data_IF_363016376253
#
_entry.id   IF_363016376253
#
_cell.length_a   1.000
_cell.length_b   1.000
_cell.length_c   1.000
_cell.angle_alpha   90.00
_cell.angle_beta   90.00
_cell.angle_gamma   90.00
#
_symmetry.space_group_name_H-M   'P 1'
#
loop_
_entity.id
_entity.type
_entity.pdbx_description
1 polymer ?
#
# COMPACT_ATOMS: atom_id res chain seq x y z
N UNK A 1 1.66 34.83 25.95
CA UNK A 1 1.14 34.32 24.46
C UNK A 1 1.02 32.56 24.89
N UNK A 2 -0.32 31.94 24.50
CA UNK A 2 -0.33 30.35 25.11
C UNK A 2 -0.01 30.22 23.92
N UNK A 3 1.16 29.44 23.94
CA UNK A 3 0.85 28.33 23.15
C UNK A 3 0.04 26.72 23.27
N UNK A 4 -0.76 27.09 22.50
CA UNK A 4 -1.62 25.53 21.83
C UNK A 4 -1.46 25.04 20.58
N UNK A 5 -0.78 24.43 20.40
CA UNK A 5 -0.44 23.57 19.27
C UNK A 5 -1.46 22.57 18.81
N UNK A 6 -2.32 22.49 17.96
CA UNK A 6 -3.22 21.48 17.74
C UNK A 6 -2.30 19.88 17.89
N UNK A 7 -2.79 19.25 19.02
CA UNK A 7 -2.14 17.57 18.91
C UNK A 7 -2.74 17.12 17.85
N UNK A 8 -1.91 16.53 16.98
CA UNK A 8 -2.78 15.39 15.79
C UNK A 8 -3.45 14.36 16.79
N UNK A 9 -4.72 14.36 16.69
CA UNK A 9 -5.84 13.31 17.48
C UNK A 9 -5.32 12.14 16.63
N UNK A 10 -5.27 11.03 17.59
CA UNK A 10 -5.56 9.41 17.24
C UNK A 10 -5.86 9.77 15.51
N UNK A 11 -5.29 9.55 15.23
CA UNK A 11 -5.37 8.83 12.97
C UNK A 11 -6.05 6.94 13.73
N UNK A 12 -7.53 6.98 13.51
CA UNK A 12 -7.50 5.71 13.07
C UNK A 12 -7.11 4.81 12.08
N UNK A 13 -6.82 3.36 12.25
CA UNK A 13 -6.41 2.74 11.08
C UNK A 13 -7.31 2.83 10.62
N UNK A 14 -7.05 3.17 9.33
CA UNK A 14 -7.32 3.44 7.71
C UNK A 14 -7.23 1.47 7.02
N UNK A 15 -8.45 1.02 7.13
CA UNK A 15 -8.29 -0.16 6.11
C UNK A 15 -8.99 0.04 4.99
N UNK A 16 -8.11 -0.05 3.94
CA UNK A 16 -8.92 -0.49 2.40
C UNK A 16 -8.88 -2.08 2.05
N UNK A 17 -10.01 -1.91 1.22
CA UNK A 17 -10.12 -2.93 0.80
C UNK A 17 -9.29 -3.74 -0.51
N UNK A 18 -9.33 -5.39 -0.11
CA UNK A 18 -8.33 -5.69 -0.61
C UNK A 18 -9.62 -6.98 -1.15
N UNK A 19 -9.22 -7.18 -2.91
CA UNK A 19 -10.08 -8.16 -3.08
C UNK A 19 -8.97 -9.86 -2.91
N UNK A 20 -9.77 -10.73 -2.56
CA UNK A 20 -9.36 -12.05 -2.75
C UNK A 20 -9.93 -12.78 -4.03
N UNK A 21 -9.60 -14.11 -3.80
CA UNK A 21 -9.91 -14.75 -5.09
C UNK A 21 -10.79 -14.66 -5.92
N UNK A 22 -12.10 -15.04 -4.71
CA UNK A 22 -13.20 -14.92 -5.46
C UNK A 22 -14.08 -13.55 -6.19
N UNK A 23 -13.36 -12.75 -5.82
CA UNK A 23 -13.50 -11.17 -6.35
C UNK A 23 -13.12 -11.52 -7.34
N UNK A 24 -11.77 -11.58 -7.72
CA UNK A 24 -11.58 -11.81 -8.94
C UNK A 24 -11.92 -12.53 -9.77
N UNK A 25 -12.72 -13.53 -9.35
CA UNK A 25 -13.48 -14.31 -10.58
C UNK A 25 -14.59 -12.96 -10.94
N UNK A 26 -15.12 -12.25 -10.61
CA UNK A 26 -16.46 -11.54 -10.94
C UNK A 26 -16.51 -11.14 -12.03
N UNK A 27 -16.89 -10.83 -13.13
CA UNK A 27 -16.89 -10.25 -14.33
C UNK A 27 -17.55 -8.67 -13.97
N UNK A 28 -16.78 -8.22 -12.61
CA UNK A 28 -17.33 -6.43 -13.18
C UNK A 28 -15.63 -6.19 -12.75
N UNK A 29 -15.34 -5.11 -14.03
CA UNK A 29 -14.11 -4.37 -13.82
C UNK A 29 -13.52 -3.62 -12.30
N UNK A 30 -12.32 -4.47 -12.38
CA UNK A 30 -12.05 -3.92 -11.13
C UNK A 30 -11.18 -2.13 -11.15
N UNK A 31 -11.81 -1.32 -10.44
CA UNK A 31 -10.79 -0.12 -10.67
C UNK A 31 -10.76 0.33 -9.50
N UNK A 32 -9.95 -0.59 -8.60
CA UNK A 32 -9.26 0.45 -7.60
C UNK A 32 -8.09 1.26 -7.71
N UNK A 33 -7.87 2.41 -7.27
CA UNK A 33 -6.66 3.20 -7.18
C UNK A 33 -5.89 3.00 -6.12
N UNK A 34 -5.73 2.06 -5.16
CA UNK A 34 -4.85 1.59 -4.09
C UNK A 34 -4.51 0.07 -4.40
N UNK A 35 -3.89 -0.26 -4.42
CA UNK A 35 -3.74 -2.12 -5.01
C UNK A 35 -2.89 -2.80 -3.64
N UNK A 36 -2.50 -2.10 -2.84
CA UNK A 36 -2.29 -2.55 -1.62
C UNK A 36 -2.07 -1.58 -0.38
N UNK A 37 -2.41 -2.08 0.62
CA UNK A 37 -1.76 -1.41 2.16
C UNK A 37 -2.14 -2.15 3.19
N UNK A 38 -0.73 -1.78 3.28
CA UNK A 38 -0.11 -3.02 4.28
C UNK A 38 0.66 -2.45 5.55
N UNK A 39 -0.04 -1.79 6.31
CA UNK A 39 1.02 -1.21 7.48
C UNK A 39 1.44 -1.81 8.01
N UNK A 40 2.03 -3.13 8.30
CA UNK A 40 2.37 -3.89 9.19
C UNK A 40 2.85 -4.78 7.90
N UNK A 41 4.43 -4.68 7.80
CA UNK A 41 5.12 -5.53 7.18
C UNK A 41 6.39 -5.61 7.80
N UNK A 42 6.82 -6.82 8.25
CA UNK A 42 7.92 -7.31 9.29
C UNK A 42 9.05 -7.68 8.32
N UNK A 43 10.11 -7.12 7.86
CA UNK A 43 11.43 -7.80 7.55
C UNK A 43 12.00 -9.19 8.31
N UNK A 44 12.49 -9.84 7.39
CA UNK A 44 13.19 -10.84 7.62
C UNK A 44 14.40 -11.00 8.41
N UNK A 45 15.70 -11.86 8.61
CA UNK A 45 16.98 -11.55 9.18
C UNK A 45 17.38 -10.78 8.43
N UNK A 46 17.52 -10.48 7.13
CA UNK A 46 18.12 -10.14 6.35
C UNK A 46 17.80 -8.65 5.58
N UNK A 47 16.40 -8.40 5.81
CA UNK A 47 15.84 -7.00 6.02
C UNK A 47 14.83 -6.83 4.88
N UNK A 48 14.58 -8.03 4.23
CA UNK A 48 13.93 -8.12 3.09
C UNK A 48 12.32 -8.66 3.53
N UNK A 49 11.56 -8.22 2.52
CA UNK A 49 10.20 -8.73 2.86
C UNK A 49 9.33 -8.66 1.71
N UNK A 50 8.54 -9.67 1.29
CA UNK A 50 7.77 -9.68 0.50
C UNK A 50 6.43 -9.50 0.43
N UNK A 51 5.30 -8.47 -0.66
CA UNK A 51 4.14 -8.71 -0.58
C UNK A 51 3.86 -8.81 -1.94
N UNK A 52 2.27 -9.62 -1.49
CA UNK A 52 1.40 -9.65 -2.81
C UNK A 52 0.26 -9.25 -3.20
N UNK A 53 -0.68 -8.57 -4.00
CA UNK A 53 -1.19 -8.09 -4.44
C UNK A 53 -1.97 -8.34 -5.71
N UNK A 54 -3.31 -8.48 -6.28
CA UNK A 54 -3.76 -8.35 -7.22
C UNK A 54 -4.09 -6.78 -8.01
N UNK A 55 -3.78 -6.51 -9.02
CA UNK A 55 -3.76 -5.25 -9.66
C UNK A 55 -5.11 -5.08 -10.30
N UNK A 56 -5.33 -3.57 -10.57
CA UNK A 56 -6.60 -2.72 -11.14
C UNK A 56 -7.07 -3.52 -12.65
N UNK A 57 -8.16 -3.68 -13.44
CA UNK A 57 -8.20 -3.08 -14.61
C UNK A 57 -7.61 -2.18 -15.55
N UNK A 58 -7.01 -0.97 -14.58
CA UNK A 58 -6.80 0.05 -15.28
C UNK A 58 -5.46 0.18 -15.67
N UNK A 59 -5.30 0.43 -16.98
CA UNK A 59 -4.48 0.95 -17.68
C UNK A 59 -3.58 1.87 -17.00
N UNK A 60 -2.52 2.26 -15.86
CA UNK A 60 -1.90 2.96 -15.85
C UNK A 60 -0.47 2.83 -15.14
N UNK A 61 0.50 3.80 -14.84
CA UNK A 61 1.10 3.44 -14.03
C UNK A 61 0.69 3.98 -12.62
N UNK A 62 1.29 2.96 -11.33
CA UNK A 62 1.29 3.31 -10.32
C UNK A 62 2.55 3.67 -9.48
N UNK A 63 2.16 3.59 -8.23
CA UNK A 63 3.47 3.94 -7.23
C UNK A 63 3.54 3.39 -6.47
N UNK A 64 4.75 2.90 -6.17
CA UNK A 64 4.56 2.39 -4.54
C UNK A 64 5.37 2.69 -3.43
N UNK A 65 5.06 2.99 -2.56
CA UNK A 65 5.44 4.17 -1.58
C UNK A 65 5.85 2.98 0.17
N UNK A 66 7.00 2.98 0.19
CA UNK A 66 7.53 1.93 1.34
C UNK A 66 7.60 3.11 2.64
N UNK A 67 7.24 3.04 3.73
CA UNK A 67 7.58 4.01 4.87
C UNK A 67 7.77 2.89 6.27
N UNK A 68 8.81 2.87 6.54
CA UNK A 68 8.72 2.40 8.31
C UNK A 68 9.62 2.77 9.30
N UNK A 69 10.13 2.18 9.88
CA UNK A 69 11.16 2.32 11.04
C UNK A 69 11.89 1.13 11.51
N UNK A 70 13.17 0.69 11.70
CA UNK A 70 14.05 -0.29 11.91
C UNK A 70 14.11 -0.29 13.36
N UNK A 71 14.89 -1.15 14.39
CA UNK A 71 14.56 -1.64 15.15
C UNK A 71 15.15 -1.14 16.13
N UNK A 72 15.85 0.24 16.05
CA UNK A 72 16.41 0.88 16.77
C UNK A 72 15.30 2.64 16.84
N UNK A 73 14.54 2.25 15.91
CA UNK A 73 13.91 3.62 15.69
C UNK A 73 13.82 5.17 14.51
N UNK A 74 15.09 4.40 13.91
CA UNK A 74 15.66 5.14 12.80
C UNK A 74 14.31 5.11 11.53
N UNK A 75 13.88 6.10 10.77
CA UNK A 75 12.69 6.09 9.84
C UNK A 75 13.50 5.75 8.46
N UNK A 76 12.77 5.36 7.40
CA UNK A 76 13.01 4.94 5.98
C UNK A 76 11.97 4.92 5.44
N UNK A 77 11.92 5.64 4.05
CA UNK A 77 11.22 5.68 2.79
C UNK A 77 11.91 5.19 1.83
N UNK A 78 11.30 4.64 0.87
CA UNK A 78 11.30 4.73 -0.59
C UNK A 78 10.25 4.77 -1.26
N UNK A 79 10.53 5.25 -3.01
CA UNK A 79 9.18 5.01 -3.49
C UNK A 79 9.96 3.82 -4.90
N UNK A 80 8.86 3.42 -5.63
CA UNK A 80 9.09 2.50 -6.81
C UNK A 80 7.77 2.88 -7.71
N UNK A 81 8.16 2.61 -9.10
CA UNK A 81 6.89 3.38 -9.84
C UNK A 81 6.67 1.31 -10.99
N UNK A 82 5.11 1.26 -11.68
CA UNK A 82 5.31 0.06 -12.46
C UNK A 82 4.07 0.36 -13.17
N UNK A 83 3.96 -0.18 -14.31
CA UNK A 83 2.56 -0.10 -15.16
C UNK A 83 1.77 -0.84 -15.46
N UNK A 84 1.15 -1.36 -15.16
CA UNK A 84 -0.13 -1.92 -15.37
C UNK A 84 -0.87 -1.98 -16.18
N UNK A 85 -0.61 -2.57 -17.19
CA UNK A 85 -0.98 -3.19 -19.13
C UNK A 85 -1.88 -4.31 -19.61
N UNK A 86 -3.49 -3.74 -19.32
CA UNK A 86 -3.96 -5.18 -19.87
C UNK A 86 -3.43 -5.81 -21.41
N UNK A 87 -3.11 -7.05 -21.15
CA UNK A 87 -2.60 -7.26 -22.66
C UNK A 87 -4.01 -7.64 -23.38
N UNK A 88 -4.07 -7.39 -24.74
CA UNK A 88 -5.12 -7.48 -25.65
C UNK A 88 -4.60 -8.88 -26.43
N UNK A 89 -5.36 -9.89 -26.40
CA UNK A 89 -5.55 -10.89 -26.96
C UNK A 89 -5.39 -10.47 -28.46
#
# INVERSE_FOLDING_TARGET
MNNMWRGKGYYGKREFYQPDEIDMQLPVPDARNTLLWAPSVVTDEKGEATVSFYCSDINTGFIGVAEGVDGTGLLGTDQCEFRVIRRAD
#
